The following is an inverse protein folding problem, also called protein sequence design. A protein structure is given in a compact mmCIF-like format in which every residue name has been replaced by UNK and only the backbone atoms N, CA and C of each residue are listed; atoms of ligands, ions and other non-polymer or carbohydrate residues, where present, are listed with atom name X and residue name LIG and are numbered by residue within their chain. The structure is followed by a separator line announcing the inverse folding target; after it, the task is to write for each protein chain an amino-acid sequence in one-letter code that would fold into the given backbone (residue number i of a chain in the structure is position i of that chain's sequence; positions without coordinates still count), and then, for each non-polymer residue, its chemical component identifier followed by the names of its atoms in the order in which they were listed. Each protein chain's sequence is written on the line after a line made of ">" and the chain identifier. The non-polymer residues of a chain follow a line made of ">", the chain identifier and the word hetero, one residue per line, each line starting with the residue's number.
data_IF_914566569550
#
_entry.id   IF_914566569550
#
_cell.length_a   1.000
_cell.length_b   1.000
_cell.length_c   1.000
_cell.angle_alpha   90.00
_cell.angle_beta   90.00
_cell.angle_gamma   90.00
#
_symmetry.space_group_name_H-M   'P 1'
#
loop_
_entity.id
_entity.type
_entity.pdbx_description
1 polymer ?
#
# COMPACT_ATOMS: atom_id res chain seq x y z
N UNK A 1 13.65 -57.22 -2.60
CA UNK A 1 14.20 -56.59 -3.66
C UNK A 1 14.49 -55.18 -2.77
N UNK A 2 15.96 -54.65 -2.75
CA UNK A 2 16.49 -53.37 -1.63
C UNK A 2 16.09 -52.07 -2.72
N UNK A 3 15.03 -51.47 -2.36
CA UNK A 3 14.52 -50.20 -2.21
C UNK A 3 15.68 -49.11 -2.31
N UNK A 4 16.87 -48.66 -3.22
CA UNK A 4 18.45 -47.77 -2.99
C UNK A 4 16.94 -46.51 -3.11
N UNK A 5 17.33 -45.70 -2.19
CA UNK A 5 16.60 -44.32 -3.06
C UNK A 5 18.19 -43.46 -2.35
N UNK A 6 18.09 -42.67 -4.23
CA UNK A 6 19.38 -41.69 -4.33
C UNK A 6 18.56 -40.25 -4.26
N UNK A 7 19.22 -40.03 -3.25
CA UNK A 7 19.29 -38.49 -2.82
C UNK A 7 19.59 -37.49 -3.75
N UNK A 8 18.35 -36.62 -4.22
CA UNK A 8 18.94 -35.39 -4.99
C UNK A 8 20.09 -34.63 -4.68
N UNK A 9 20.67 -33.89 -5.47
CA UNK A 9 21.81 -33.20 -5.38
C UNK A 9 21.63 -31.99 -4.42
N UNK A 10 20.52 -31.35 -4.12
CA UNK A 10 19.15 -30.17 -3.35
C UNK A 10 18.87 -30.98 -2.20
N UNK A 11 18.85 -32.23 -2.02
CA UNK A 11 18.45 -32.36 -0.35
C UNK A 11 19.14 -32.37 0.47
N UNK A 12 19.66 -31.24 1.05
CA UNK A 12 20.19 -31.40 1.93
C UNK A 12 19.53 -31.33 3.32
N UNK A 13 20.35 -32.50 4.46
CA UNK A 13 20.30 -32.85 5.52
C UNK A 13 19.79 -31.33 6.35
N UNK A 14 18.81 -31.52 7.48
CA UNK A 14 18.30 -30.11 8.33
C UNK A 14 19.15 -29.56 9.04
N UNK A 15 20.43 -30.81 9.73
CA UNK A 15 21.66 -30.48 10.34
C UNK A 15 22.41 -30.02 9.38
N UNK A 16 22.54 -30.11 8.25
CA UNK A 16 23.56 -29.17 7.26
C UNK A 16 23.58 -28.09 7.65
N UNK A 17 22.05 -27.37 7.47
CA UNK A 17 21.50 -25.86 7.45
C UNK A 17 21.37 -25.63 8.90
N UNK A 18 21.53 -25.95 10.07
CA UNK A 18 21.73 -25.69 10.88
C UNK A 18 22.47 -26.90 11.92
N UNK A 19 23.34 -26.46 12.74
CA UNK A 19 24.44 -27.09 13.39
C UNK A 19 22.51 -27.06 14.93
N UNK A 20 22.91 -28.75 15.77
CA UNK A 20 21.87 -28.89 16.58
C UNK A 20 22.43 -27.53 17.64
N UNK A 21 23.16 -27.55 18.20
CA UNK A 21 23.53 -26.53 19.31
C UNK A 21 22.81 -25.12 19.30
N UNK A 22 22.69 -24.77 17.98
CA UNK A 22 22.12 -23.59 17.55
C UNK A 22 20.79 -23.45 17.32
N UNK A 23 20.00 -24.87 16.87
CA UNK A 23 18.88 -25.27 17.02
C UNK A 23 17.88 -25.37 18.48
N UNK A 24 18.54 -26.03 18.80
CA UNK A 24 18.40 -26.15 21.13
C UNK A 24 18.04 -25.14 21.82
N UNK A 25 18.92 -23.93 21.25
CA UNK A 25 19.84 -22.68 22.02
C UNK A 25 18.72 -21.82 21.02
N UNK A 26 17.74 -21.96 20.14
CA UNK A 26 16.82 -21.10 19.23
C UNK A 26 15.95 -20.14 20.11
N UNK A 27 15.26 -20.85 21.28
CA UNK A 27 14.43 -19.98 22.18
C UNK A 27 14.95 -18.83 22.84
N UNK A 28 16.51 -18.71 22.99
CA UNK A 28 17.64 -18.06 23.75
C UNK A 28 17.90 -17.12 23.11
N UNK A 29 18.25 -17.24 22.03
CA UNK A 29 18.41 -16.42 20.91
C UNK A 29 17.26 -15.00 20.54
N UNK A 30 16.18 -16.20 20.46
CA UNK A 30 14.92 -15.18 20.34
C UNK A 30 14.52 -14.06 21.56
N UNK A 31 14.66 -15.08 22.65
CA UNK A 31 14.31 -13.84 23.56
C UNK A 31 15.62 -12.81 23.54
N UNK A 32 16.89 -13.45 23.40
CA UNK A 32 18.02 -12.23 23.08
C UNK A 32 18.08 -11.18 22.65
N UNK A 33 17.43 -12.02 21.12
CA UNK A 33 17.15 -10.67 20.51
C UNK A 33 15.79 -9.49 20.72
N UNK A 34 14.75 -10.51 21.26
CA UNK A 34 13.58 -9.25 21.40
C UNK A 34 13.66 -7.96 21.79
N UNK A 35 14.58 -7.89 22.87
CA UNK A 35 15.23 -6.62 23.87
C UNK A 35 15.63 -5.37 22.27
N UNK A 36 16.60 -6.19 21.63
CA UNK A 36 16.82 -4.93 19.96
C UNK A 36 16.21 -4.92 19.58
N UNK A 37 14.85 -6.01 18.91
CA UNK A 37 14.16 -5.44 17.91
C UNK A 37 13.10 -4.56 18.55
N UNK A 38 12.69 -4.52 19.88
CA UNK A 38 11.52 -3.29 20.51
C UNK A 38 12.79 -1.88 20.64
N UNK A 39 14.00 -1.86 20.49
CA UNK A 39 14.56 -0.67 20.65
C UNK A 39 14.90 -0.42 18.83
N UNK A 40 15.33 -1.27 18.34
CA UNK A 40 14.94 -0.77 16.50
C UNK A 40 13.92 -0.69 16.07
N UNK A 41 12.82 -0.95 16.26
CA UNK A 41 11.19 -0.69 16.33
C UNK A 41 11.05 1.07 16.46
N UNK A 42 10.88 1.43 17.33
CA UNK A 42 11.56 2.56 18.08
C UNK A 42 12.38 3.75 16.99
N UNK A 43 13.47 3.64 16.61
CA UNK A 43 14.10 4.05 16.25
C UNK A 43 14.20 4.01 14.47
N UNK A 44 13.50 3.03 14.44
CA UNK A 44 13.27 2.97 12.65
C UNK A 44 11.62 3.90 12.16
N UNK A 45 11.24 4.28 13.16
CA UNK A 45 10.08 5.55 13.16
C UNK A 45 10.82 6.42 13.21
N UNK A 46 12.27 6.29 13.06
CA UNK A 46 12.49 7.81 12.92
C UNK A 46 12.56 9.01 11.33
N UNK A 47 12.02 8.42 10.23
CA UNK A 47 11.34 8.80 9.24
C UNK A 47 9.47 9.54 9.99
N UNK A 48 10.25 10.18 10.87
CA UNK A 48 8.72 11.03 11.18
C UNK A 48 7.29 10.86 10.64
N UNK A 49 6.61 10.62 11.92
CA UNK A 49 5.03 11.40 11.37
C UNK A 49 4.74 12.81 11.21
N UNK A 50 5.64 13.30 10.72
CA UNK A 50 5.09 14.15 9.65
C UNK A 50 3.33 14.53 9.85
N UNK A 51 2.86 16.54 10.33
CA UNK A 51 1.73 16.25 10.67
C UNK A 51 1.19 15.74 9.56
N UNK A 52 0.32 14.41 9.95
CA UNK A 52 -0.66 13.82 8.84
C UNK A 52 -1.73 15.36 8.52
N UNK A 53 -2.13 15.16 7.29
CA UNK A 53 -3.02 16.38 6.73
C UNK A 53 -4.25 15.37 7.30
N UNK A 54 -5.26 16.99 7.52
CA UNK A 54 -6.67 16.44 8.13
C UNK A 54 -7.34 15.70 6.60
N UNK A 55 -7.58 14.65 6.68
CA UNK A 55 -8.15 13.76 5.79
C UNK A 55 -9.55 14.57 5.11
N UNK A 56 -9.92 15.55 5.70
CA UNK A 56 -11.68 16.12 5.64
C UNK A 56 -10.96 17.69 5.50
N UNK A 57 -9.97 18.22 4.91
CA UNK A 57 -9.80 19.86 4.61
C UNK A 57 -10.31 20.15 3.41
N UNK A 58 -11.09 21.18 3.60
CA UNK A 58 -11.78 21.76 2.73
C UNK A 58 -11.23 21.76 1.16
N UNK A 59 -12.32 21.14 0.51
CA UNK A 59 -11.83 21.06 -0.98
C UNK A 59 -12.04 22.54 -1.88
N UNK A 60 -11.15 23.16 -2.16
CA UNK A 60 -11.42 24.35 -2.70
C UNK A 60 -11.98 24.16 -4.11
N UNK A 61 -12.57 24.65 -5.07
CA UNK A 61 -13.61 24.34 -6.13
C UNK A 61 -12.59 25.71 -6.84
N UNK A 62 -12.24 25.74 -8.17
CA UNK A 62 -12.16 26.68 -9.37
C UNK A 62 -13.22 26.86 -9.68
N UNK A 63 -13.66 27.95 -10.55
CA UNK A 63 -14.56 28.61 -11.25
C UNK A 63 -15.28 27.86 -12.01
N UNK A 64 -14.19 27.19 -12.16
CA UNK A 64 -14.55 26.07 -13.85
C UNK A 64 -15.59 25.07 -12.82
N UNK A 65 -15.15 24.24 -12.03
CA UNK A 65 -15.74 23.07 -11.27
C UNK A 65 -17.05 23.77 -10.70
N UNK A 66 -17.22 24.77 -10.04
CA UNK A 66 -18.13 24.99 -9.35
C UNK A 66 -19.28 25.59 -10.14
N UNK A 67 -19.20 25.89 -11.65
CA UNK A 67 -20.32 25.81 -12.56
C UNK A 67 -20.56 24.13 -13.37
N UNK A 68 -19.49 23.34 -12.97
CA UNK A 68 -20.11 22.06 -13.83
C UNK A 68 -21.13 20.92 -13.04
N UNK A 69 -20.47 21.48 -11.43
CA UNK A 69 -20.92 20.37 -10.39
C UNK A 69 -21.78 20.96 -9.53
N UNK A 70 -23.06 20.55 -9.04
CA UNK A 70 -22.88 19.14 -9.25
C UNK A 70 -23.53 18.61 -10.94
N UNK A 71 -23.18 17.35 -11.05
CA UNK A 71 -24.00 17.21 -12.57
C UNK A 71 -24.63 16.55 -12.62
N UNK A 72 -25.82 16.28 -13.17
CA UNK A 72 -26.99 15.45 -13.20
C UNK A 72 -26.79 14.16 -13.74
N UNK A 73 -26.94 13.45 -12.64
CA UNK A 73 -26.95 11.97 -12.92
C UNK A 73 -27.85 11.07 -13.87
N UNK A 74 -26.63 10.31 -15.05
CA UNK A 74 -26.94 9.99 -16.47
C UNK A 74 -27.94 8.42 -15.79
N UNK A 75 -29.12 8.45 -16.54
CA UNK A 75 -29.78 7.03 -15.96
C UNK A 75 -29.99 5.68 -16.40
N UNK A 76 -28.55 5.93 -18.23
CA UNK A 76 -28.54 5.07 -18.79
C UNK A 76 -27.62 3.77 -17.38
N UNK A 77 -26.86 4.43 -16.99
CA UNK A 77 -26.04 3.63 -15.99
C UNK A 77 -25.91 3.42 -14.69
N UNK A 78 -27.83 3.04 -14.62
CA UNK A 78 -27.98 2.54 -13.44
C UNK A 78 -27.90 1.17 -12.80
N UNK A 79 -27.30 1.02 -11.36
CA UNK A 79 -26.83 -0.07 -11.33
C UNK A 79 -28.14 -0.67 -10.08
N UNK A 80 -28.55 -2.20 -10.19
CA UNK A 80 -29.57 -3.22 -9.89
C UNK A 80 -28.22 -3.53 -8.15
N UNK A 81 -27.51 -2.58 -7.59
CA UNK A 81 -27.01 -3.42 -6.58
C UNK A 81 -26.56 -1.99 -5.21
N UNK A 82 -26.06 -2.68 -4.18
CA UNK A 82 -25.77 -1.57 -3.24
C UNK A 82 -24.58 -0.47 -3.53
N UNK A 83 -24.36 0.66 -3.44
CA UNK A 83 -23.54 1.47 -3.78
C UNK A 83 -22.81 1.37 -2.27
N UNK A 84 -21.57 1.08 -3.08
CA UNK A 84 -20.13 1.34 -1.44
C UNK A 84 -20.50 3.19 -1.00
N UNK A 85 -20.77 3.03 0.19
CA UNK A 85 -20.53 4.22 1.16
C UNK A 85 -19.59 5.04 0.69
N UNK A 86 -19.53 6.32 0.33
CA UNK A 86 -18.60 7.44 0.47
C UNK A 86 -17.26 7.20 0.88
N UNK A 87 -17.28 7.37 2.24
CA UNK A 87 -16.11 7.19 3.28
C UNK A 87 -15.59 5.87 3.13
N UNK A 88 -16.14 5.23 2.64
CA UNK A 88 -15.16 3.42 2.12
C UNK A 88 -14.73 3.88 0.88
N UNK A 89 -15.40 3.99 -0.33
CA UNK A 89 -14.85 4.41 -1.51
C UNK A 89 -13.70 5.25 -1.03
N UNK A 90 -13.89 6.55 0.03
CA UNK A 90 -12.40 7.78 -0.39
C UNK A 90 -11.30 7.13 0.56
N UNK A 91 -11.62 6.11 1.59
CA UNK A 91 -10.22 5.98 2.76
C UNK A 91 -9.99 4.54 2.75
N UNK A 92 -10.03 3.73 1.37
CA UNK A 92 -9.96 2.35 1.64
C UNK A 92 -9.38 1.90 0.03
N UNK A 93 -7.29 2.35 -0.28
CA UNK A 93 -7.29 2.82 -2.02
C UNK A 93 -6.30 1.75 -2.19
N UNK A 94 -6.31 2.04 -3.34
CA UNK A 94 -4.60 1.47 -3.77
C UNK A 94 -4.12 2.72 -4.77
N UNK A 95 -3.43 3.53 -4.10
CA UNK A 95 -2.60 4.45 -4.58
C UNK A 95 -0.90 4.25 -3.91
N UNK A 96 -0.30 3.96 -5.03
CA UNK A 96 1.08 3.24 -4.47
C UNK A 96 1.60 4.97 -3.96
N UNK A 97 1.85 5.28 -4.92
CA UNK A 97 2.90 6.78 -4.63
C UNK A 97 2.50 7.22 -3.85
N UNK A 98 1.70 7.05 -3.09
CA UNK A 98 1.41 7.77 -1.10
C UNK A 98 2.02 6.72 -0.27
N UNK A 99 1.22 4.92 -0.34
CA UNK A 99 1.68 4.00 0.57
C UNK A 99 1.13 2.98 -0.20
N UNK A 100 1.45 1.78 0.24
CA UNK A 100 1.35 0.31 0.18
C UNK A 100 0.46 -0.13 0.78
N UNK A 101 0.39 0.46 1.68
CA UNK A 101 -1.18 0.56 2.76
C UNK A 101 -2.73 0.75 2.65
N UNK A 102 -3.41 -0.25 2.35
CA UNK A 102 -5.12 0.66 2.14
C UNK A 102 -5.52 1.77 2.81
N UNK A 103 -5.24 2.07 3.76
CA UNK A 103 -5.88 2.93 4.72
C UNK A 103 -4.90 4.00 4.65
N UNK A 104 -3.82 4.38 4.19
CA UNK A 104 -2.71 5.13 4.52
C UNK A 104 -2.87 6.25 3.45
N UNK A 105 -3.30 6.22 1.76
CA UNK A 105 -3.47 6.93 0.67
C UNK A 105 -4.65 8.49 1.32
N UNK A 106 -5.16 8.39 1.95
CA UNK A 106 -6.08 9.11 2.47
C UNK A 106 -5.74 10.27 2.98
N UNK A 107 -4.67 10.01 4.32
CA UNK A 107 -3.72 10.88 4.95
C UNK A 107 -2.18 11.62 3.88
N UNK A 108 -1.94 10.61 3.24
CA UNK A 108 -0.87 11.30 2.11
C UNK A 108 -1.39 12.07 0.87
N UNK A 109 -2.36 11.53 0.44
CA UNK A 109 -2.57 11.83 -0.73
C UNK A 109 -3.00 13.73 -1.34
N UNK A 110 -3.20 14.13 -0.14
CA UNK A 110 -3.42 15.24 0.47
C UNK A 110 -2.25 16.14 -0.11
N UNK A 111 -1.00 15.63 0.25
CA UNK A 111 0.48 16.53 -0.67
C UNK A 111 0.06 16.10 -1.93
N UNK A 112 -0.88 16.11 -3.06
CA UNK A 112 -0.67 15.86 -3.93
C UNK A 112 -1.26 17.35 -5.24
N UNK A 113 -0.75 18.26 -5.53
CA UNK A 113 -1.13 19.72 -6.23
C UNK A 113 -1.96 19.18 -7.06
N UNK A 114 -3.17 19.07 -6.94
CA UNK A 114 -3.95 19.07 -8.28
C UNK A 114 -4.54 19.90 -8.87
N UNK A 115 -4.19 21.08 -8.64
CA UNK A 115 -4.53 22.21 -9.28
C UNK A 115 -3.68 23.49 -9.52
N UNK A 116 -3.25 24.26 -10.31
CA UNK A 116 -3.94 23.75 -12.01
C UNK A 116 -3.46 22.28 -11.97
N UNK A 117 -3.91 21.75 -13.51
CA UNK A 117 -3.53 20.51 -14.19
C UNK A 117 -3.13 20.59 -15.53
N UNK A 118 -2.56 19.67 -15.95
CA UNK A 118 -2.09 20.04 -17.65
C UNK A 118 -2.47 18.34 -18.18
N UNK A 119 -3.60 18.20 -19.01
CA UNK A 119 -3.63 17.18 -19.58
C UNK A 119 -3.04 16.97 -21.10
N UNK A 120 -1.99 15.88 -21.26
CA UNK A 120 -1.55 16.01 -22.38
C UNK A 120 -2.33 14.31 -23.25
N UNK A 121 -2.53 14.42 -24.84
CA UNK A 121 -3.22 13.57 -25.68
C UNK A 121 -2.40 13.29 -26.52
N UNK A 122 -1.88 12.70 -26.79
CA UNK A 122 -0.80 11.96 -27.68
C UNK A 122 -0.28 10.59 -28.33
N UNK A 123 0.27 10.16 -28.58
CA UNK A 123 0.50 8.74 -29.34
C UNK A 123 -0.26 8.66 -31.16
N UNK A 124 -0.80 7.57 -31.14
CA UNK A 124 -1.29 7.32 -32.46
C UNK A 124 -2.75 7.87 -32.56
N UNK A 125 -2.91 9.23 -32.44
CA UNK A 125 -4.24 9.92 -32.91
C UNK A 125 -4.07 11.10 -33.85
N UNK A 126 -5.40 11.18 -34.43
CA UNK A 126 -5.49 12.31 -35.30
C UNK A 126 -4.86 13.37 -35.40
N UNK A 127 -5.40 14.06 -34.14
CA UNK A 127 -5.64 15.15 -33.65
C UNK A 127 -5.05 15.32 -32.03
N UNK A 128 -3.81 15.46 -31.76
CA UNK A 128 -3.27 15.68 -30.17
C UNK A 128 -3.66 16.64 -29.72
N UNK A 129 -3.12 17.14 -28.49
CA UNK A 129 -3.75 17.53 -27.63
C UNK A 129 -3.53 18.32 -26.16
#
# INVERSE_FOLDING_TARGET
>A
MSNLIFQKPWNMTESEATPESVYMNRRDFIKGTSLVTLATAATLYGCGIGPTPDPNAPVEWSATEEKIYPVKRNTEYSIDRNITEEKVAASFNNFYEFSEIKSDPRFHAQALSTRPWEIEVTGLVSKPR
#
